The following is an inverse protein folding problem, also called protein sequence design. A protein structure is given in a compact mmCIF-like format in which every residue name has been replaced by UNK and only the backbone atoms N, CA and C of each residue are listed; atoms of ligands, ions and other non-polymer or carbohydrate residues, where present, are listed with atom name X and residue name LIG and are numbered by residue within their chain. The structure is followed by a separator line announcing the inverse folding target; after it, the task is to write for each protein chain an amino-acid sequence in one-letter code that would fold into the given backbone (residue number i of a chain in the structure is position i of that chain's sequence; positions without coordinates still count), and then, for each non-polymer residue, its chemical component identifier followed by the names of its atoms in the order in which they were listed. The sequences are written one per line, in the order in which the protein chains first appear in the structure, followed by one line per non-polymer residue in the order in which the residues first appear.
data_IF_564572993236
#
_entry.id   IF_564572993236
#
_cell.length_a   1.000
_cell.length_b   1.000
_cell.length_c   1.000
_cell.angle_alpha   90.00
_cell.angle_beta   90.00
_cell.angle_gamma   90.00
#
_symmetry.space_group_name_H-M   'P 1'
#
loop_
_entity.id
_entity.type
_entity.pdbx_description
1 polymer ?
#
# COMPACT_ATOMS: atom_id res chain seq x y z
N UNK A 1 41.12 -69.85 5.95
CA UNK A 1 41.07 -68.48 5.71
C UNK A 1 40.09 -67.69 6.48
N UNK A 2 40.44 -67.34 7.23
CA UNK A 2 39.45 -66.70 8.34
C UNK A 2 39.23 -65.51 8.61
N UNK A 3 38.19 -64.58 8.16
CA UNK A 3 38.57 -63.09 8.46
C UNK A 3 38.25 -62.33 8.99
N UNK A 4 38.69 -61.07 9.52
CA UNK A 4 38.64 -60.62 11.15
C UNK A 4 37.74 -59.59 11.59
N UNK A 5 35.98 -59.76 10.73
CA UNK A 5 35.09 -58.80 11.37
C UNK A 5 34.00 -59.70 11.65
N UNK A 6 33.99 -60.69 12.29
CA UNK A 6 32.94 -61.59 12.92
C UNK A 6 33.32 -61.40 14.36
N UNK A 7 33.32 -60.44 15.20
CA UNK A 7 33.40 -60.05 16.08
C UNK A 7 31.34 -59.46 16.76
N UNK A 8 30.89 -59.89 17.47
CA UNK A 8 29.31 -59.12 17.65
C UNK A 8 29.59 -58.00 18.68
N UNK A 9 29.94 -56.87 18.27
CA UNK A 9 30.22 -55.61 19.11
C UNK A 9 29.10 -55.08 19.46
N UNK A 10 28.75 -55.61 20.51
CA UNK A 10 27.68 -54.74 21.46
C UNK A 10 27.37 -53.00 21.08
N UNK A 11 27.03 -52.67 20.05
CA UNK A 11 27.13 -50.89 19.87
C UNK A 11 25.84 -51.02 21.12
N UNK A 12 25.80 -50.12 22.01
CA UNK A 12 24.74 -49.62 23.26
C UNK A 12 24.02 -48.63 22.85
N UNK A 13 23.12 -49.17 22.07
CA UNK A 13 21.76 -48.16 21.43
C UNK A 13 21.42 -47.43 22.74
N UNK A 14 22.40 -46.28 21.80
CA UNK A 14 22.22 -44.41 22.35
C UNK A 14 20.35 -44.47 22.83
N UNK A 15 19.77 -44.99 23.60
CA UNK A 15 18.59 -45.10 23.67
C UNK A 15 18.72 -43.40 24.14
N UNK A 16 18.33 -42.52 23.03
CA UNK A 16 18.31 -41.26 23.52
C UNK A 16 16.37 -41.62 23.98
N UNK A 17 15.74 -41.39 24.83
CA UNK A 17 14.55 -41.40 25.57
C UNK A 17 14.04 -40.44 24.87
N UNK A 18 12.83 -40.81 24.14
CA UNK A 18 11.57 -39.58 23.70
C UNK A 18 11.32 -39.15 24.95
N UNK A 19 11.63 -38.21 25.52
CA UNK A 19 11.24 -36.80 25.79
C UNK A 19 9.31 -36.69 26.13
N UNK A 20 9.22 -37.75 26.49
CA UNK A 20 7.46 -37.63 26.60
C UNK A 20 7.32 -36.45 27.49
N UNK A 21 6.52 -35.65 26.63
CA UNK A 21 6.05 -34.35 27.06
C UNK A 21 4.78 -34.21 28.24
N UNK A 22 5.39 -33.99 29.34
CA UNK A 22 4.45 -34.32 30.80
C UNK A 22 3.18 -34.12 30.14
N UNK A 23 2.39 -35.01 30.36
CA UNK A 23 0.73 -35.35 30.38
C UNK A 23 0.14 -34.19 30.76
N UNK A 24 -0.83 -33.72 30.59
CA UNK A 24 -1.49 -32.19 30.63
C UNK A 24 -2.24 -32.97 31.67
N UNK A 25 -1.91 -32.39 33.20
CA UNK A 25 -3.14 -32.42 34.13
C UNK A 25 -3.87 -31.74 33.51
N UNK A 26 -4.85 -32.57 34.29
CA UNK A 26 -6.84 -31.74 34.56
C UNK A 26 -6.62 -30.04 34.61
N UNK A 27 -6.15 -29.14 33.68
CA UNK A 27 -6.47 -28.14 34.13
C UNK A 27 -7.48 -27.49 33.71
N UNK A 28 -8.77 -26.99 34.16
CA UNK A 28 -9.61 -26.22 33.96
C UNK A 28 -10.21 -25.25 32.81
N UNK A 29 -10.92 -25.66 32.25
CA UNK A 29 -11.38 -24.51 31.04
C UNK A 29 -11.15 -23.42 31.00
N UNK A 30 -10.28 -22.80 31.01
CA UNK A 30 -9.96 -21.31 31.06
C UNK A 30 -10.52 -21.47 29.03
N UNK A 31 -11.54 -21.00 28.93
CA UNK A 31 -11.88 -20.65 27.52
C UNK A 31 -10.31 -19.67 26.94
N UNK A 32 -9.93 -20.23 26.45
CA UNK A 32 -8.83 -19.60 25.37
C UNK A 32 -9.38 -18.49 24.48
N UNK A 33 -9.41 -16.80 24.69
CA UNK A 33 -9.29 -16.36 24.33
C UNK A 33 -9.45 -16.59 22.65
N UNK A 34 -10.49 -16.27 21.81
CA UNK A 34 -10.40 -16.17 20.43
C UNK A 34 -9.68 -15.52 19.97
N UNK A 35 -8.27 -15.73 19.50
CA UNK A 35 -7.40 -14.86 18.89
C UNK A 35 -8.24 -14.10 17.69
N UNK A 36 -8.08 -13.12 17.82
CA UNK A 36 -8.85 -11.92 16.79
C UNK A 36 -8.64 -12.20 15.48
N UNK A 37 -9.13 -12.57 14.29
CA UNK A 37 -8.85 -12.94 12.99
C UNK A 37 -7.49 -11.82 12.82
N UNK A 38 -7.38 -12.23 11.78
CA UNK A 38 -6.24 -11.08 11.52
C UNK A 38 -6.73 -10.03 10.38
N UNK A 39 -6.50 -8.64 11.07
CA UNK A 39 -6.70 -7.73 10.46
C UNK A 39 -7.55 -7.44 8.95
N UNK A 40 -8.28 -7.46 8.68
CA UNK A 40 -8.29 -7.56 6.67
C UNK A 40 -7.51 -6.95 6.21
N UNK A 41 -6.72 -6.96 4.66
CA UNK A 41 -6.09 -6.45 4.39
C UNK A 41 -6.74 -4.60 4.16
N UNK A 42 -5.82 -3.80 3.24
CA UNK A 42 -6.14 -2.27 3.44
C UNK A 42 -6.33 -2.24 1.94
N UNK A 43 -6.41 -3.00 0.64
CA UNK A 43 -6.95 -3.31 -0.72
C UNK A 43 -8.95 -3.75 -0.12
N UNK A 44 -9.08 -4.64 0.46
CA UNK A 44 -10.33 -5.22 1.36
C UNK A 44 -11.36 -4.15 1.75
N UNK A 45 -10.57 -3.52 2.84
CA UNK A 45 -11.21 -2.26 3.45
C UNK A 45 -11.79 -1.38 2.71
N UNK A 46 -10.63 -0.92 1.36
CA UNK A 46 -11.00 0.00 0.40
C UNK A 46 -12.32 -0.63 -0.24
N UNK A 47 -12.36 -1.23 -0.91
CA UNK A 47 -13.18 -2.12 -1.65
C UNK A 47 -14.62 -1.98 -0.79
N UNK A 48 -14.87 -2.26 0.45
CA UNK A 48 -16.06 -2.79 1.56
C UNK A 48 -16.16 -1.52 1.65
N UNK A 49 -15.11 -0.08 1.83
CA UNK A 49 -15.71 1.22 1.76
C UNK A 49 -16.57 1.62 1.10
N UNK A 50 -16.15 1.25 -0.61
CA UNK A 50 -16.79 2.01 -1.83
C UNK A 50 -18.25 1.20 -1.74
N UNK A 51 -18.17 0.17 -1.66
CA UNK A 51 -19.75 -0.79 -1.48
C UNK A 51 -20.73 -0.48 -0.70
N UNK A 52 -20.25 -0.03 0.90
CA UNK A 52 -21.16 0.44 1.60
C UNK A 52 -21.68 1.85 1.01
N UNK A 53 -20.44 2.64 0.48
CA UNK A 53 -21.22 3.79 0.09
C UNK A 53 -22.05 3.81 -0.81
N UNK A 54 -21.41 2.70 -1.92
CA UNK A 54 -22.57 2.75 -2.99
C UNK A 54 -24.20 1.90 -2.66
N UNK A 55 -23.97 1.26 -1.19
CA UNK A 55 -25.35 1.21 -0.76
C UNK A 55 -25.96 2.20 -0.42
N UNK A 56 -25.03 2.88 0.48
CA UNK A 56 -25.88 3.38 2.24
C UNK A 56 -26.34 5.19 1.33
N UNK A 57 -25.75 5.74 0.49
CA UNK A 57 -25.63 6.89 -0.55
C UNK A 57 -26.89 6.81 -1.28
N UNK A 58 -27.87 8.08 -1.62
CA UNK A 58 -28.77 8.01 -2.38
C UNK A 58 -28.19 8.85 -3.30
N UNK A 59 -28.37 8.67 -5.03
CA UNK A 59 -28.30 8.77 -6.05
C UNK A 59 -27.43 10.48 -5.98
N UNK A 60 -28.13 11.27 -5.82
CA UNK A 60 -28.23 12.78 -5.89
C UNK A 60 -27.62 13.40 -4.96
N UNK A 61 -26.82 12.47 -3.80
CA UNK A 61 -25.99 12.66 -2.55
C UNK A 61 -25.01 13.63 -3.28
N UNK A 62 -24.20 14.90 -2.68
CA UNK A 62 -23.27 15.68 -3.23
C UNK A 62 -22.55 15.77 -1.90
N UNK A 63 -21.12 14.97 -2.18
CA UNK A 63 -20.28 14.67 -1.12
C UNK A 63 -20.35 16.31 0.14
N UNK A 64 -20.21 15.81 1.09
CA UNK A 64 -20.18 16.81 2.18
C UNK A 64 -18.89 17.35 2.67
N UNK A 65 -17.89 16.77 1.73
CA UNK A 65 -16.47 17.43 1.49
C UNK A 65 -16.71 18.52 0.21
N UNK A 66 -17.72 18.51 0.16
CA UNK A 66 -17.61 18.96 -1.29
C UNK A 66 -16.85 18.10 -2.44
N UNK A 67 -16.96 18.83 -3.99
CA UNK A 67 -15.96 18.17 -5.27
C UNK A 67 -14.77 18.83 -5.53
N UNK A 68 -13.97 17.64 -6.58
CA UNK A 68 -12.86 17.82 -6.68
C UNK A 68 -12.45 18.28 -8.13
N UNK A 69 -11.99 19.66 -8.18
CA UNK A 69 -12.23 20.31 -9.82
C UNK A 69 -11.14 20.34 -10.49
N UNK A 70 -9.76 19.73 -9.73
CA UNK A 70 -8.53 18.93 -10.51
C UNK A 70 -8.60 18.19 -12.05
N UNK A 71 -9.72 18.11 -12.42
CA UNK A 71 -9.65 17.31 -13.57
C UNK A 71 -8.92 16.21 -14.11
N UNK A 72 -8.11 15.66 -13.07
CA UNK A 72 -7.28 14.48 -13.06
C UNK A 72 -5.93 15.18 -13.12
N UNK A 73 -5.77 16.12 -13.03
CA UNK A 73 -4.09 16.92 -13.33
C UNK A 73 -3.40 16.70 -12.05
N UNK A 74 -4.47 16.41 -10.72
CA UNK A 74 -3.72 16.70 -9.71
C UNK A 74 -3.66 15.09 -8.53
N UNK A 75 -4.74 14.10 -9.20
CA UNK A 75 -5.17 13.37 -8.33
C UNK A 75 -5.23 11.90 -9.49
N UNK A 76 -5.10 10.71 -9.88
CA UNK A 76 -5.39 10.02 -10.59
C UNK A 76 -7.06 10.44 -11.29
N UNK A 77 -7.03 9.43 -12.05
CA UNK A 77 -8.45 9.72 -12.82
C UNK A 77 -8.92 8.17 -11.82
N UNK A 78 -10.66 8.68 -11.65
CA UNK A 78 -11.25 8.08 -10.83
C UNK A 78 -11.53 6.72 -11.74
N UNK A 79 -11.05 5.48 -11.72
CA UNK A 79 -11.35 3.91 -12.17
C UNK A 79 -12.56 3.62 -12.45
N UNK A 80 -13.61 3.82 -12.03
CA UNK A 80 -15.11 3.53 -12.02
C UNK A 80 -16.22 4.65 -12.43
N UNK A 81 -15.52 5.97 -12.56
CA UNK A 81 -16.20 6.75 -13.19
C UNK A 81 -15.66 7.91 -13.70
N UNK A 82 -14.67 7.76 -14.97
CA UNK A 82 -13.72 8.78 -14.90
C UNK A 82 -14.42 9.95 -15.79
N UNK A 83 -15.72 10.09 -16.21
CA UNK A 83 -16.45 11.28 -17.08
C UNK A 83 -17.88 11.05 -16.07
N UNK A 84 -18.40 12.58 -15.93
CA UNK A 84 -19.88 12.85 -15.66
C UNK A 84 -20.53 12.42 -17.04
N UNK A 85 -21.81 11.52 -17.17
CA UNK A 85 -22.10 11.72 -18.61
C UNK A 85 -23.34 12.73 -18.33
N UNK A 86 -23.72 13.54 -17.38
CA UNK A 86 -24.36 14.77 -17.97
C UNK A 86 -23.49 15.63 -18.55
N UNK A 87 -22.41 16.09 -18.18
CA UNK A 87 -22.03 17.16 -18.22
C UNK A 87 -20.38 17.17 -19.09
N UNK A 88 -19.67 15.90 -18.88
CA UNK A 88 -18.65 15.83 -19.45
C UNK A 88 -17.57 16.32 -18.62
N UNK A 89 -17.90 16.63 -17.40
CA UNK A 89 -16.39 16.84 -16.35
C UNK A 89 -15.83 15.42 -16.39
N UNK A 90 -14.34 15.59 -16.02
CA UNK A 90 -12.90 14.92 -15.89
C UNK A 90 -12.95 14.63 -14.57
N UNK A 91 -13.06 13.33 -13.76
CA UNK A 91 -13.34 13.05 -12.95
C UNK A 91 -12.38 12.10 -11.82
N UNK A 92 -11.57 12.49 -10.77
CA UNK A 92 -10.57 12.47 -10.41
C UNK A 92 -10.94 11.11 -9.25
N UNK A 93 -9.99 10.21 -8.89
CA UNK A 93 -10.48 9.17 -7.12
C UNK A 93 -10.77 9.88 -6.16
N UNK A 94 -10.76 11.29 -5.88
CA UNK A 94 -11.30 11.83 -5.16
C UNK A 94 -12.97 11.74 -4.85
N UNK A 95 -13.26 12.17 -6.32
CA UNK A 95 -14.58 12.01 -6.38
C UNK A 95 -14.98 10.61 -6.47
N UNK A 96 -15.98 10.15 -5.21
CA UNK A 96 -16.26 9.30 -5.22
C UNK A 96 -17.63 8.92 -6.15
N UNK A 97 -17.05 7.82 -6.52
CA UNK A 97 -18.53 6.98 -7.80
C UNK A 97 -19.91 7.12 -7.41
N UNK A 98 -20.19 7.43 -5.45
CA UNK A 98 -21.47 7.08 -5.35
C UNK A 98 -22.09 8.51 -4.69
N UNK A 99 -21.26 9.52 -4.89
CA UNK A 99 -21.82 11.07 -4.48
C UNK A 99 -22.08 11.40 -6.17
N UNK A 100 -23.03 12.70 -5.81
CA UNK A 100 -23.27 13.02 -7.65
C UNK A 100 -22.42 13.87 -7.86
N UNK A 101 -22.29 14.47 -9.34
CA UNK A 101 -21.19 15.16 -9.74
C UNK A 101 -21.10 16.50 -9.18
N UNK A 102 -19.84 17.23 -8.82
CA UNK A 102 -19.76 18.34 -8.29
C UNK A 102 -20.13 19.41 -9.00
N UNK A 103 -20.30 19.47 -10.41
CA UNK A 103 -20.54 20.74 -11.17
C UNK A 103 -22.16 20.35 -11.73
N UNK A 104 -22.90 19.72 -12.14
CA UNK A 104 -24.06 19.46 -12.64
C UNK A 104 -24.88 18.84 -11.06
N UNK A 105 -24.91 18.38 -10.76
CA UNK A 105 -25.11 17.67 -9.41
C UNK A 105 -25.93 16.17 -9.77
N UNK A 106 -25.96 15.32 -11.15
CA UNK A 106 -26.40 14.32 -11.71
C UNK A 106 -25.74 13.42 -10.86
N UNK A 107 -26.24 12.10 -10.69
CA UNK A 107 -25.97 11.04 -10.41
C UNK A 107 -24.68 10.71 -11.75
N UNK A 108 -23.75 10.04 -10.94
CA UNK A 108 -22.33 9.86 -11.61
C UNK A 108 -22.87 8.33 -12.61
N UNK A 109 -23.40 7.33 -11.46
CA UNK A 109 -23.62 6.39 -12.24
C UNK A 109 -25.31 6.11 -12.41
N UNK A 110 -25.85 5.29 -13.58
CA UNK A 110 -26.92 4.92 -14.01
C UNK A 110 -27.62 3.87 -13.15
N UNK A 111 -28.54 3.96 -12.65
CA UNK A 111 -29.20 2.65 -11.70
C UNK A 111 -28.61 1.17 -11.93
N UNK A 112 -28.56 0.90 -13.30
CA UNK A 112 -28.25 -0.18 -13.62
C UNK A 112 -26.55 -0.33 -14.02
N UNK A 113 -26.15 0.75 -14.09
CA UNK A 113 -24.62 0.59 -14.18
C UNK A 113 -23.95 0.99 -12.44
N UNK A 114 -24.99 1.05 -11.53
CA UNK A 114 -24.57 1.04 -10.41
C UNK A 114 -24.86 -0.49 -9.39
N UNK A 115 -25.89 -0.98 -9.80
CA UNK A 115 -25.83 -2.47 -9.70
C UNK A 115 -24.68 -2.92 -10.00
N UNK A 116 -24.41 -3.31 -11.52
CA UNK A 116 -23.25 -3.63 -11.95
C UNK A 116 -22.03 -3.73 -11.46
N UNK A 117 -21.72 -2.43 -11.16
CA UNK A 117 -20.37 -1.75 -10.35
C UNK A 117 -20.62 -2.81 -8.76
N UNK A 118 -21.57 -3.10 -8.30
CA UNK A 118 -21.71 -3.38 -6.86
C UNK A 118 -21.40 -4.70 -6.92
N UNK A 119 -21.65 -5.58 -8.01
CA UNK A 119 -21.54 -7.42 -8.12
C UNK A 119 -20.00 -7.04 -8.92
N UNK A 120 -19.51 -6.13 -9.33
CA UNK A 120 -17.67 -6.72 -9.66
C UNK A 120 -16.88 -6.40 -8.47
N UNK A 121 -17.23 -5.17 -7.75
CA UNK A 121 -16.60 -4.61 -6.42
C UNK A 121 -16.63 -5.82 -5.49
N UNK A 122 -18.05 -6.82 -5.45
CA UNK A 122 -18.06 -7.83 -4.31
C UNK A 122 -17.31 -9.09 -5.34
N UNK A 123 -17.42 -9.08 -6.33
CA UNK A 123 -16.31 -9.80 -7.43
C UNK A 123 -14.82 -9.85 -6.71
N UNK A 124 -14.54 -8.79 -7.32
CA UNK A 124 -12.96 -8.42 -6.51
C UNK A 124 -12.66 -8.81 -5.34
N UNK A 125 -13.87 -8.16 -3.93
CA UNK A 125 -13.53 -8.45 -3.06
C UNK A 125 -13.38 -10.08 -2.65
N UNK A 126 -13.75 -11.09 -3.31
CA UNK A 126 -13.93 -12.70 -2.93
C UNK A 126 -12.72 -12.87 -3.97
N UNK A 127 -12.22 -11.97 -4.62
CA UNK A 127 -11.11 -12.59 -5.92
C UNK A 127 -9.49 -12.18 -4.62
N UNK A 128 -9.78 -11.02 -4.07
CA UNK A 128 -8.76 -10.49 -3.40
C UNK A 128 -8.65 -11.44 -2.23
N UNK A 129 -9.74 -11.51 -1.29
CA UNK A 129 -9.48 -12.35 0.17
C UNK A 129 -9.17 -13.79 -0.57
N UNK A 130 -9.58 -14.66 -1.80
CA UNK A 130 -9.18 -15.97 -1.96
C UNK A 130 -7.60 -15.78 -2.48
N UNK A 131 -7.03 -15.05 -3.03
CA UNK A 131 -5.70 -14.69 -3.38
C UNK A 131 -4.68 -14.44 -2.10
N UNK A 132 -5.29 -13.89 -0.61
CA UNK A 132 -4.36 -13.46 0.14
C UNK A 132 -4.83 -14.81 1.08
N UNK A 133 -5.88 -15.68 0.77
CA UNK A 133 -5.79 -16.79 2.23
C UNK A 133 -4.85 -17.84 1.06
N UNK A 134 -4.54 -17.58 -0.43
CA UNK A 134 -3.69 -18.62 -0.59
C UNK A 134 -2.50 -18.38 -0.61
N UNK A 135 -2.06 -17.00 -0.31
CA UNK A 135 -0.66 -16.96 -0.10
C UNK A 135 -0.17 -17.49 1.09
N UNK A 136 -1.29 -16.86 2.07
CA UNK A 136 -0.73 -17.62 3.38
C UNK A 136 -1.00 -18.91 3.51
N UNK A 137 -1.82 -19.77 3.58
CA UNK A 137 -1.43 -21.18 2.85
C UNK A 137 0.16 -21.64 2.32
N UNK A 138 0.34 -20.88 1.18
CA UNK A 138 1.73 -21.29 0.53
C UNK A 138 3.10 -20.50 1.44
N UNK A 139 3.11 -19.67 2.01
CA UNK A 139 3.36 -19.04 2.94
C UNK A 139 4.11 -20.18 4.23
N UNK A 140 2.72 -20.49 4.43
CA UNK A 140 2.86 -22.01 5.84
C UNK A 140 3.44 -22.65 5.38
N UNK A 141 3.53 -23.61 4.12
CA UNK A 141 4.03 -24.20 3.34
C UNK A 141 5.61 -24.68 3.63
N UNK A 142 5.85 -23.26 2.68
CA UNK A 142 7.07 -22.80 2.51
C UNK A 142 7.79 -22.76 3.98
N UNK A 143 7.20 -21.88 4.93
CA UNK A 143 7.85 -21.76 6.18
C UNK A 143 8.21 -23.20 6.71
N UNK A 144 7.43 -24.27 6.59
CA UNK A 144 7.37 -25.52 7.29
C UNK A 144 8.29 -26.53 6.79
N UNK A 145 8.63 -26.22 4.94
CA UNK A 145 9.51 -26.37 4.59
C UNK A 145 11.18 -25.94 4.60
N UNK A 146 11.13 -24.75 4.66
CA UNK A 146 12.57 -24.31 5.03
C UNK A 146 12.60 -24.54 6.94
N UNK A 147 12.14 -24.85 7.77
CA UNK A 147 12.11 -25.33 9.22
C UNK A 147 12.71 -26.83 9.11
N UNK A 148 12.13 -27.58 8.23
CA UNK A 148 12.34 -29.39 8.04
C UNK A 148 13.66 -29.20 6.91
N UNK A 149 13.78 -28.12 6.35
CA UNK A 149 15.20 -28.36 5.86
C UNK A 149 16.21 -28.18 6.21
N UNK A 150 17.31 -29.55 6.08
CA UNK A 150 18.41 -29.60 6.83
C UNK A 150 19.17 -28.01 6.41
N UNK A 151 20.15 -27.24 6.80
CA UNK A 151 21.26 -26.13 6.58
C UNK A 151 22.08 -26.96 5.50
N UNK A 152 21.79 -26.72 4.17
CA UNK A 152 22.21 -26.81 2.96
C UNK A 152 23.88 -26.49 3.16
N UNK A 153 24.49 -27.41 3.82
CA UNK A 153 26.28 -27.22 3.53
C UNK A 153 26.61 -27.63 2.36
N UNK A 154 26.31 -26.83 1.60
CA UNK A 154 26.62 -26.91 -0.20
C UNK A 154 27.82 -25.77 -0.29
N UNK A 155 28.96 -26.38 -0.28
CA UNK A 155 30.08 -25.54 -0.08
C UNK A 155 30.30 -24.20 -1.89
N UNK A 156 30.90 -23.52 -1.98
CA UNK A 156 30.71 -22.78 -2.82
C UNK A 156 29.70 -21.87 -3.32
N UNK A 157 29.18 -21.03 -2.72
CA UNK A 157 28.62 -20.29 -3.99
C UNK A 157 28.23 -18.97 -3.04
N UNK A 158 28.92 -17.47 -3.40
CA UNK A 158 28.71 -16.44 -3.17
C UNK A 158 27.39 -16.06 -3.09
N UNK A 159 26.33 -16.02 -2.79
CA UNK A 159 25.18 -15.32 -2.65
C UNK A 159 25.06 -14.62 -1.25
N UNK A 160 25.19 -13.79 -0.93
CA UNK A 160 25.26 -12.88 0.39
C UNK A 160 23.55 -12.37 0.40
N UNK A 161 22.80 -13.32 1.09
CA UNK A 161 21.68 -13.24 2.03
C UNK A 161 22.06 -12.59 3.26
N UNK A 162 22.14 -11.05 3.25
CA UNK A 162 22.32 -10.54 4.31
C UNK A 162 20.80 -10.99 5.75
N UNK A 163 21.16 -11.68 6.23
CA UNK A 163 20.31 -12.10 7.79
C UNK A 163 21.36 -10.97 8.50
N UNK A 164 20.72 -10.65 9.48
CA UNK A 164 21.40 -9.72 10.42
C UNK A 164 22.11 -10.49 11.76
N UNK A 165 23.03 -10.79 11.20
CA UNK A 165 23.88 -12.02 11.87
C UNK A 165 23.90 -10.76 13.21
N UNK A 166 23.16 -11.47 14.43
CA UNK A 166 23.47 -10.69 16.08
C UNK A 166 24.72 -11.27 16.38
N UNK A 167 25.72 -11.07 16.51
CA UNK A 167 27.13 -11.25 16.98
C UNK A 167 26.79 -11.90 18.25
N UNK A 168 26.80 -13.02 18.39
CA UNK A 168 26.83 -13.84 20.09
C UNK A 168 28.52 -14.03 20.61
N UNK A 169 29.28 -12.67 21.19
CA UNK A 169 30.23 -12.81 21.48
C UNK A 169 30.35 -13.26 22.95
N UNK A 170 30.92 -15.04 23.18
CA UNK A 170 31.58 -16.01 24.22
C UNK A 170 32.75 -14.95 24.48
N UNK A 171 32.91 -14.75 25.90
CA UNK A 171 33.96 -13.72 26.54
C UNK A 171 34.49 -14.75 27.91
N UNK A 172 35.32 -15.44 27.61
CA UNK A 172 35.73 -16.37 28.53
C UNK A 172 36.67 -16.15 30.00
N UNK A 173 36.35 -15.58 30.91
CA UNK A 173 37.68 -14.58 31.88
C UNK A 173 38.59 -15.70 32.21
N UNK A 174 40.00 -15.31 31.80
CA UNK A 174 40.26 -16.81 32.30
C UNK A 174 41.09 -16.74 33.75
N UNK A 175 40.96 -15.29 34.75
CA UNK A 175 40.86 -15.51 36.14
C UNK A 175 39.78 -15.87 37.07
N UNK A 176 38.67 -16.17 36.52
CA UNK A 176 37.32 -16.45 36.85
C UNK A 176 36.43 -17.70 36.39
N UNK A 177 37.08 -18.15 35.24
CA UNK A 177 36.82 -19.41 34.53
C UNK A 177 34.78 -19.17 33.94
N UNK A 178 34.83 -17.74 34.24
CA UNK A 178 32.96 -17.73 34.17
C UNK A 178 33.10 -17.28 32.43
N UNK A 179 32.58 -17.93 32.14
CA UNK A 179 31.63 -17.52 30.65
C UNK A 179 30.85 -16.74 30.89
N UNK A 180 30.79 -15.27 30.07
CA UNK A 180 30.18 -14.14 29.95
C UNK A 180 29.30 -14.15 28.76
N UNK A 181 28.29 -14.17 28.30
CA UNK A 181 27.66 -14.02 27.02
C UNK A 181 27.17 -12.42 27.07
N UNK A 182 27.57 -12.08 25.94
CA UNK A 182 27.43 -10.42 25.47
C UNK A 182 26.23 -10.42 24.40
N UNK A 183 25.17 -10.04 24.44
CA UNK A 183 24.93 -10.14 22.91
C UNK A 183 23.93 -8.98 22.39
N UNK A 184 25.02 -8.41 21.52
CA UNK A 184 24.99 -7.00 20.99
C UNK A 184 23.48 -7.31 19.74
N UNK A 185 22.44 -6.57 20.06
CA UNK A 185 21.08 -6.45 19.31
C UNK A 185 21.12 -4.92 18.53
N UNK A 186 21.25 -4.79 17.67
CA UNK A 186 21.90 -3.24 17.29
C UNK A 186 19.57 -3.18 17.01
N UNK A 187 19.66 -2.19 18.49
CA UNK A 187 17.83 -1.75 18.54
C UNK A 187 17.47 -1.48 17.53
N UNK A 188 16.21 -2.09 16.71
CA UNK A 188 15.61 -1.51 15.77
C UNK A 188 14.90 -0.45 15.86
N UNK A 189 15.39 1.04 15.87
CA UNK A 189 14.46 2.09 15.55
C UNK A 189 14.00 2.07 14.88
N UNK A 190 12.46 1.87 14.45
CA UNK A 190 11.92 2.45 14.58
C UNK A 190 10.27 1.82 14.68
N UNK A 191 9.60 2.97 15.56
CA UNK A 191 8.16 3.29 15.53
C UNK A 191 7.70 3.80 14.25
N UNK A 192 6.87 3.00 13.61
CA UNK A 192 6.26 3.28 12.66
C UNK A 192 5.12 4.66 13.34
N UNK A 193 5.60 6.08 12.96
CA UNK A 193 4.73 6.89 13.02
C UNK A 193 3.47 6.45 12.25
N UNK A 194 2.27 6.12 13.01
CA UNK A 194 1.04 6.24 12.58
C UNK A 194 0.67 7.24 11.43
N UNK A 195 0.99 6.88 10.34
CA UNK A 195 0.71 7.57 9.01
C UNK A 195 -0.56 8.13 9.51
N UNK A 196 -0.79 8.98 9.81
CA UNK A 196 -2.13 9.63 9.35
C UNK A 196 -2.18 10.02 7.94
N UNK A 197 -3.50 9.34 7.69
CA UNK A 197 -3.95 8.85 6.35
C UNK A 197 -4.66 10.78 5.78
N UNK A 198 -3.60 11.49 5.34
CA UNK A 198 -3.42 13.03 5.64
C UNK A 198 -4.32 12.44 3.86
N UNK A 199 -5.76 13.22 4.03
CA UNK A 199 -7.00 13.06 3.06
C UNK A 199 -6.53 14.34 1.91
N UNK A 200 -6.43 13.66 0.50
CA UNK A 200 -6.17 14.52 -0.59
C UNK A 200 -6.53 15.89 -0.80
N UNK A 201 -5.96 16.72 -0.87
CA UNK A 201 -6.05 18.19 -1.04
C UNK A 201 -7.06 18.44 -2.22
N UNK A 202 -8.21 18.75 -1.77
CA UNK A 202 -9.44 19.02 -3.14
C UNK A 202 -9.45 21.02 -3.23
N UNK A 203 -8.82 20.62 -5.16
CA UNK A 203 -9.44 22.00 -5.70
C UNK A 203 -10.31 22.18 -5.62
N UNK A 204 -10.72 23.74 -5.27
CA UNK A 204 -11.81 24.45 -5.13
C UNK A 204 -12.40 24.37 -6.63
N UNK A 205 -13.97 24.30 -6.77
CA UNK A 205 -14.50 24.77 -8.09
C UNK A 205 -13.90 26.13 -8.89
N UNK A 206 -13.69 26.16 -9.85
CA UNK A 206 -13.30 27.37 -10.66
C UNK A 206 -14.33 28.92 -10.40
N UNK A 207 -13.71 29.88 -10.33
CA UNK A 207 -14.98 31.12 -9.95
C UNK A 207 -15.70 31.50 -11.40
N UNK A 208 -16.77 31.84 -10.98
CA UNK A 208 -17.86 31.50 -12.09
C UNK A 208 -17.49 33.06 -13.02
N UNK A 209 -17.11 34.10 -12.21
CA UNK A 209 -16.92 34.97 -13.39
C UNK A 209 -15.61 34.53 -14.09
N UNK A 210 -15.80 34.49 -15.33
CA UNK A 210 -14.67 34.08 -16.37
C UNK A 210 -14.02 35.78 -16.70
N UNK A 211 -13.09 36.77 -16.17
CA UNK A 211 -12.67 37.80 -17.31
C UNK A 211 -12.70 37.91 -18.55
N UNK A 212 -13.69 37.85 -19.14
CA UNK A 212 -13.85 38.18 -20.67
C UNK A 212 -13.42 39.50 -20.98
N UNK A 213 -12.98 40.02 -22.35
CA UNK A 213 -12.70 41.16 -22.82
C UNK A 213 -13.85 41.45 -23.32
N UNK A 214 -15.02 42.58 -22.84
CA UNK A 214 -15.88 43.12 -23.73
C UNK A 214 -15.26 43.64 -24.72
N UNK A 215 -14.63 44.36 -25.27
CA UNK A 215 -14.20 45.16 -26.27
C UNK A 215 -14.19 44.38 -27.54
N UNK A 216 -14.69 45.04 -28.45
CA UNK A 216 -15.08 44.16 -29.69
C UNK A 216 -13.70 44.06 -30.38
N UNK A 217 -13.07 43.07 -31.06
CA UNK A 217 -11.74 43.08 -31.77
C UNK A 217 -11.76 43.87 -32.90
N UNK A 218 -10.54 44.36 -33.21
CA UNK A 218 -10.31 45.16 -34.03
C UNK A 218 -10.12 44.47 -35.70
N UNK A 219 -11.18 44.83 -36.42
CA UNK A 219 -11.30 43.99 -37.39
C UNK A 219 -9.57 43.99 -38.67
N UNK A 220 -9.04 44.90 -37.87
CA UNK A 220 -7.39 44.74 -38.96
C UNK A 220 -6.68 43.97 -37.96
N UNK A 221 -6.53 43.61 -36.94
CA UNK A 221 -6.08 42.96 -36.18
C UNK A 221 -6.87 42.09 -35.28
N UNK A 222 -7.50 41.13 -35.88
CA UNK A 222 -8.45 40.11 -35.56
C UNK A 222 -7.74 39.40 -34.09
N UNK A 223 -6.21 39.10 -34.40
CA UNK A 223 -5.60 38.09 -33.52
C UNK A 223 -5.20 38.52 -32.91
N UNK A 224 -5.99 40.57 -32.44
CA UNK A 224 -4.85 40.72 -30.89
C UNK A 224 -5.00 40.43 -30.06
N UNK A 225 -4.01 40.00 -28.84
CA UNK A 225 -4.90 40.00 -27.59
C UNK A 225 -5.15 40.77 -26.75
N UNK A 226 -6.60 40.80 -26.48
CA UNK A 226 -7.29 42.10 -26.18
C UNK A 226 -6.95 42.04 -24.30
N UNK A 227 -6.45 41.29 -23.68
CA UNK A 227 -6.31 40.86 -22.52
C UNK A 227 -5.07 41.99 -21.81
N UNK A 228 -4.53 41.80 -22.79
CA UNK A 228 -2.83 42.82 -22.30
C UNK A 228 -2.80 44.06 -22.98
N UNK A 229 -1.94 45.05 -22.54
CA UNK A 229 -1.62 45.96 -23.05
C UNK A 229 -0.39 45.80 -24.26
N UNK A 230 -1.03 45.84 -25.98
CA UNK A 230 0.22 45.82 -27.27
C UNK A 230 1.44 45.84 -26.39
N UNK A 231 2.01 44.52 -26.74
CA UNK A 231 3.66 44.38 -26.49
C UNK A 231 4.18 45.80 -27.17
N UNK A 232 4.92 46.33 -26.46
CA UNK A 232 5.43 47.38 -26.43
C UNK A 232 7.25 47.54 -26.83
N UNK A 233 7.71 47.59 -28.17
CA UNK A 233 8.81 47.59 -28.06
C UNK A 233 10.24 48.61 -27.53
N UNK A 234 10.93 48.20 -26.28
CA UNK A 234 11.29 48.92 -26.01
C UNK A 234 13.24 48.41 -26.76
N UNK A 235 13.41 49.64 -27.06
CA UNK A 235 15.26 49.36 -27.90
C UNK A 235 16.07 49.25 -26.68
N UNK A 236 16.77 48.37 -27.08
CA UNK A 236 18.47 48.01 -26.09
C UNK A 236 18.54 49.47 -26.26
N UNK A 237 19.08 50.14 -25.29
CA UNK A 237 19.79 51.54 -24.85
C UNK A 237 21.10 50.76 -25.93
N UNK A 238 21.58 51.75 -26.55
CA UNK A 238 22.82 51.63 -27.45
C UNK A 238 23.78 52.23 -26.01
N UNK A 239 24.35 50.88 -25.38
CA UNK A 239 25.69 51.01 -24.85
C UNK A 239 26.19 52.07 -25.59
N UNK A 240 26.67 53.23 -25.37
CA UNK A 240 27.26 54.36 -25.68
C UNK A 240 29.28 54.11 -25.59
N UNK A 241 29.56 53.26 -25.99
CA UNK A 241 30.95 52.73 -26.31
C UNK A 241 31.33 54.51 -26.11
N UNK A 242 31.58 55.32 -25.30
CA UNK A 242 32.71 56.34 -25.11
C UNK A 242 33.68 55.35 -24.18
N UNK A 243 34.96 55.22 -25.70
CA UNK A 243 36.10 56.09 -25.76
C UNK A 243 36.53 56.02 -24.03
N UNK A 244 37.73 55.67 -23.86
CA UNK A 244 39.47 55.49 -24.37
C UNK A 244 39.43 56.73 -23.73
#
# INVERSE_FOLDING_TARGET
MSTPWTHPSSLPSDRIRPAHPPSPSKHQQRKTPRTPDPPKSRPVRALETLVRGLQNTPERTPDPKGGCFCRARLHALSRYTPLCAACGLVLCTVNAPHFACPHCASPLLAPPARQSLLLQLQAQIAQTLASEESARLKAADDARRAAGAFPALSASASDQSVASQTHKVLSLNSKTKKVTVASYSPSPVSTPKVLEEEEPERVPPPPPDVLYVKARPDARRPWMNVREPPPSYVPLGRKDRANK
#
